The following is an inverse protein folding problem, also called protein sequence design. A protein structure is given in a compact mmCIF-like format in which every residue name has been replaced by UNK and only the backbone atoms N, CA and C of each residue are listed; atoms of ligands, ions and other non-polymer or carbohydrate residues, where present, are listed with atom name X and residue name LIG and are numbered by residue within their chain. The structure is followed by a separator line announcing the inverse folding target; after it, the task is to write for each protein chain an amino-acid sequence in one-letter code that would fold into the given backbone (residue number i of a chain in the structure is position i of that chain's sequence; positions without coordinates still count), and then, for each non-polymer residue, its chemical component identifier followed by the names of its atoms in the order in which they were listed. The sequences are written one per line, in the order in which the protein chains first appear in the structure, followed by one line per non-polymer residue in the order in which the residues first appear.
data_IF_814310068913
#
_entry.id   IF_814310068913
#
_cell.length_a   1.000
_cell.length_b   1.000
_cell.length_c   1.000
_cell.angle_alpha   90.00
_cell.angle_beta   90.00
_cell.angle_gamma   90.00
#
_symmetry.space_group_name_H-M   'P 1'
#
loop_
_entity.id
_entity.type
_entity.pdbx_description
1 polymer ?
#
# COMPACT_ATOMS: atom_id res chain seq x y z
N UNK A 1 14.87 11.11 -14.35
CA UNK A 1 13.54 9.70 -13.18
C UNK A 1 12.50 10.94 -13.13
N UNK A 2 11.16 11.02 -13.58
CA UNK A 2 10.35 11.92 -12.97
C UNK A 2 10.74 12.28 -11.62
N UNK A 3 10.26 13.57 -10.90
CA UNK A 3 10.40 13.48 -9.78
C UNK A 3 9.42 12.95 -9.07
N UNK A 4 9.54 11.50 -8.39
CA UNK A 4 8.48 10.92 -7.85
C UNK A 4 8.10 12.17 -6.48
N UNK A 5 6.92 12.40 -6.47
CA UNK A 5 5.97 12.79 -5.07
C UNK A 5 5.65 11.75 -4.17
N UNK A 6 5.98 12.53 -3.02
CA UNK A 6 5.09 11.50 -2.20
C UNK A 6 3.75 10.80 -1.91
N UNK A 7 3.41 11.76 -2.45
CA UNK A 7 1.67 11.37 -3.11
C UNK A 7 1.89 9.69 -4.30
N UNK A 8 2.65 9.62 -5.17
CA UNK A 8 3.33 8.94 -5.88
C UNK A 8 3.87 7.67 -5.39
N UNK A 9 4.62 8.10 -4.18
CA UNK A 9 5.45 6.77 -3.34
C UNK A 9 3.96 6.22 -3.05
N UNK A 10 3.18 7.38 -2.11
CA UNK A 10 1.98 6.18 -1.14
C UNK A 10 0.90 5.53 -2.27
N UNK A 11 1.22 5.96 -3.02
CA UNK A 11 -0.32 5.19 -3.86
C UNK A 11 0.60 3.76 -4.87
N UNK A 12 1.76 3.81 -4.60
CA UNK A 12 2.45 2.97 -5.09
C UNK A 12 2.59 1.53 -4.09
N UNK A 13 2.73 2.01 -2.79
CA UNK A 13 3.23 1.01 -1.35
C UNK A 13 1.16 0.92 -1.35
N UNK A 14 0.59 1.67 -1.39
CA UNK A 14 -1.13 0.76 -0.86
C UNK A 14 -1.49 0.22 -1.96
N UNK A 15 -0.94 0.33 -3.56
CA UNK A 15 -1.54 -0.53 -4.94
C UNK A 15 -0.95 -2.07 -3.87
N UNK A 16 0.57 -2.09 -3.93
CA UNK A 16 1.29 -3.27 -3.92
C UNK A 16 0.66 -4.14 -2.44
N UNK A 17 0.34 -3.23 -1.56
CA UNK A 17 0.09 -3.83 -0.35
C UNK A 17 -1.64 -4.78 -0.46
N UNK A 18 -2.33 -3.60 -1.39
CA UNK A 18 -4.01 -4.33 -1.53
C UNK A 18 -3.41 -5.21 -2.44
N UNK A 19 -2.59 -5.30 -3.39
CA UNK A 19 -2.34 -6.65 -4.34
C UNK A 19 -1.98 -7.74 -3.46
N UNK A 20 -0.57 -7.46 -3.12
CA UNK A 20 -0.22 -8.78 -2.13
C UNK A 20 -1.53 -9.25 -1.44
N UNK A 21 -2.39 -8.30 -0.55
CA UNK A 21 -3.50 -8.97 0.44
C UNK A 21 -4.39 -10.06 -0.16
N UNK A 22 -4.96 -9.63 -0.92
CA UNK A 22 -5.89 -9.98 -2.34
C UNK A 22 -5.53 -11.15 -2.64
N UNK A 23 -4.11 -11.36 -3.73
CA UNK A 23 -3.19 -12.21 -4.19
C UNK A 23 -2.84 -13.31 -3.00
N UNK A 24 -2.85 -12.98 -1.77
CA UNK A 24 -2.38 -14.26 -0.33
C UNK A 24 -0.71 -13.93 -0.80
N UNK A 25 0.01 -13.32 -1.43
CA UNK A 25 1.67 -13.22 -1.93
C UNK A 25 2.17 -11.89 -1.90
N UNK A 26 3.17 -12.20 -1.84
CA UNK A 26 4.40 -10.47 -1.77
C UNK A 26 4.73 -10.71 -3.43
N UNK A 27 5.31 -9.33 -3.83
CA UNK A 27 5.45 -9.25 -5.01
C UNK A 27 6.85 -10.44 -5.08
N UNK A 28 7.48 -10.48 -4.37
CA UNK A 28 9.03 -11.71 -3.95
C UNK A 28 8.59 -13.17 -4.56
N UNK A 29 7.17 -12.97 -4.64
CA UNK A 29 6.37 -15.10 -4.84
C UNK A 29 6.59 -15.45 -3.39
N UNK A 30 6.46 -14.83 -2.31
CA UNK A 30 6.24 -15.60 -1.03
C UNK A 30 5.09 -15.80 -0.71
N UNK A 31 4.58 -16.48 -0.13
CA UNK A 31 2.90 -16.45 0.03
C UNK A 31 2.58 -16.11 1.71
N UNK A 32 1.78 -15.61 1.79
CA UNK A 32 0.85 -14.54 2.99
C UNK A 32 -0.16 -15.71 3.49
N UNK A 33 0.36 -15.96 4.91
CA UNK A 33 -0.78 -16.43 5.73
C UNK A 33 -2.26 -15.35 5.98
N UNK A 34 -3.24 -15.55 6.68
CA UNK A 34 -4.43 -14.58 6.97
C UNK A 34 -3.75 -14.05 7.58
N UNK A 35 -3.04 -13.71 8.54
CA UNK A 35 -2.74 -12.44 9.52
C UNK A 35 -1.97 -11.88 9.22
N UNK A 36 -1.10 -12.06 8.38
CA UNK A 36 -0.08 -11.15 7.18
C UNK A 36 -1.15 -10.66 6.13
N UNK A 37 -1.88 -11.13 5.37
CA UNK A 37 -3.01 -10.74 4.10
C UNK A 37 -3.57 -9.65 4.98
N UNK A 38 -4.61 -9.90 6.28
CA UNK A 38 -4.73 -8.72 6.73
C UNK A 38 -4.12 -7.45 7.98
N UNK A 39 -2.90 -8.00 7.90
CA UNK A 39 -1.82 -6.66 8.03
C UNK A 39 -1.86 -5.96 7.14
N UNK A 40 -1.62 -6.56 5.77
CA UNK A 40 -1.25 -5.72 4.45
C UNK A 40 -2.64 -4.81 4.14
N UNK A 41 -3.65 -5.73 4.37
CA UNK A 41 -4.82 -4.64 4.28
C UNK A 41 -5.09 -3.51 4.97
N UNK A 42 -4.65 -4.03 6.11
CA UNK A 42 -4.99 -2.60 7.38
C UNK A 42 -3.85 -1.32 6.86
N UNK A 43 -2.48 -2.13 6.89
CA UNK A 43 -1.68 -1.16 6.41
C UNK A 43 -1.63 0.13 4.93
N UNK A 44 -2.33 -0.77 4.06
CA UNK A 44 -2.48 -0.04 2.87
C UNK A 44 -4.10 0.65 3.61
N UNK A 45 -5.17 0.58 3.92
CA UNK A 45 -5.90 1.65 4.64
C UNK A 45 -5.33 2.74 5.34
N UNK A 46 -4.34 2.52 6.20
CA UNK A 46 -3.81 4.15 6.71
C UNK A 46 -2.78 4.62 6.10
N UNK A 47 -2.36 3.97 4.79
CA UNK A 47 -1.64 5.08 4.29
C UNK A 47 -2.67 5.68 3.43
N UNK A 48 -4.19 4.70 2.84
CA UNK A 48 -4.82 5.88 2.06
C UNK A 48 -5.32 6.91 2.95
N UNK A 49 -5.68 6.72 4.24
CA UNK A 49 -6.15 7.84 4.67
C UNK A 49 -5.16 8.96 5.12
N UNK A 50 -3.50 8.55 5.05
CA UNK A 50 -2.55 9.55 5.61
C UNK A 50 -2.52 9.92 4.11
N UNK A 51 -2.61 9.81 3.11
CA UNK A 51 -2.52 9.95 1.19
C UNK A 51 -3.73 11.13 1.17
N UNK A 52 -4.97 11.03 1.73
CA UNK A 52 -6.30 11.65 1.76
C UNK A 52 -5.36 12.59 2.91
N UNK A 53 -5.56 12.80 4.03
CA UNK A 53 -4.59 13.85 4.77
C UNK A 53 -3.79 15.09 3.84
N UNK A 54 -2.68 14.43 3.44
CA UNK A 54 -1.76 14.85 2.43
C UNK A 54 -2.15 16.23 1.23
N UNK A 55 -3.22 15.33 0.66
CA UNK A 55 -3.73 15.90 -0.49
C UNK A 55 -4.88 17.55 0.17
N UNK A 56 -5.28 17.51 1.33
CA UNK A 56 -5.95 18.07 1.81
C UNK A 56 -4.78 19.30 2.09
N UNK A 57 -3.71 19.19 2.18
CA UNK A 57 -2.47 20.03 2.59
C UNK A 57 -2.15 20.81 1.50
N UNK A 58 -2.37 20.57 0.09
CA UNK A 58 -1.63 20.99 -1.31
C UNK A 58 -2.59 21.94 -2.24
#
# INVERSE_FOLDING_TARGET
MPDLTLADALRLAINVLRDSAESRKMPSGVDLDNAAAELHASAADVLDDSLEQLRGHE
#
